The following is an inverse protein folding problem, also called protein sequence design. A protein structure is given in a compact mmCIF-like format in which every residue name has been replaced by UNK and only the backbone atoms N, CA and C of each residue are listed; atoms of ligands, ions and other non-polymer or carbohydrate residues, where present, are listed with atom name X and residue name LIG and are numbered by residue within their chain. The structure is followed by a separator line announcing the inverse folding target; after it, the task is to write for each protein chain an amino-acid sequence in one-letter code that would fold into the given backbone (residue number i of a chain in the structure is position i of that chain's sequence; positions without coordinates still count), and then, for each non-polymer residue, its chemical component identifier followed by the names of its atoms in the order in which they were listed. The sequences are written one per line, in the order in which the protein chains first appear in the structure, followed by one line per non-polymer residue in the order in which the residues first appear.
data_IF_752895893336
#
_entry.id   IF_752895893336
#
_cell.length_a   1.000
_cell.length_b   1.000
_cell.length_c   1.000
_cell.angle_alpha   90.00
_cell.angle_beta   90.00
_cell.angle_gamma   90.00
#
_symmetry.space_group_name_H-M   'P 1'
#
loop_
_entity.id
_entity.type
_entity.pdbx_description
1 polymer ?
#
# COMPACT_ATOMS: atom_id res chain seq x y z
N UNK A 1 25.68 15.12 -23.77
CA UNK A 1 25.63 14.00 -25.05
C UNK A 1 24.89 12.56 -24.22
N UNK A 2 24.99 12.52 -22.89
CA UNK A 2 24.94 11.14 -22.53
C UNK A 2 23.08 10.96 -22.21
N UNK A 3 22.64 11.64 -21.87
CA UNK A 3 20.79 12.42 -22.07
C UNK A 3 20.12 11.95 -23.46
N UNK A 4 20.49 12.34 -24.14
CA UNK A 4 20.65 12.27 -26.04
C UNK A 4 20.42 10.71 -26.06
N UNK A 5 21.60 9.54 -25.67
CA UNK A 5 21.61 8.52 -26.28
C UNK A 5 20.39 7.59 -25.39
N UNK A 6 20.20 7.99 -24.17
CA UNK A 6 19.41 7.41 -22.78
C UNK A 6 17.97 7.49 -23.36
N UNK A 7 17.09 8.85 -23.84
CA UNK A 7 16.37 9.27 -23.43
C UNK A 7 15.51 9.40 -25.31
N UNK A 8 15.99 9.60 -26.03
CA UNK A 8 16.16 10.39 -27.12
C UNK A 8 16.61 9.16 -28.34
N UNK A 9 17.24 8.63 -28.51
CA UNK A 9 17.94 7.44 -29.47
C UNK A 9 16.76 6.31 -29.22
N UNK A 10 16.07 6.17 -30.32
CA UNK A 10 15.27 5.21 -30.84
C UNK A 10 16.22 3.56 -31.20
N UNK A 11 17.54 3.72 -31.25
CA UNK A 11 17.95 2.74 -31.98
C UNK A 11 18.91 2.02 -30.80
N UNK A 12 18.60 2.48 -29.30
CA UNK A 12 19.46 2.47 -28.36
C UNK A 12 18.79 1.01 -27.62
N UNK A 13 19.59 0.10 -27.97
CA UNK A 13 19.00 -1.46 -27.28
C UNK A 13 18.48 -1.48 -26.04
N UNK A 14 19.32 -0.83 -24.62
CA UNK A 14 19.36 -0.53 -23.37
C UNK A 14 18.28 0.35 -23.27
N UNK A 15 17.09 0.88 -23.93
CA UNK A 15 16.65 2.39 -23.60
C UNK A 15 15.49 1.61 -22.79
N UNK A 16 15.73 2.11 -20.92
CA UNK A 16 14.57 1.58 -20.12
C UNK A 16 13.00 2.20 -20.82
N UNK A 17 12.53 0.98 -21.29
CA UNK A 17 11.46 1.16 -20.69
C UNK A 17 10.54 1.35 -19.44
N UNK A 18 10.54 1.75 -18.86
CA UNK A 18 10.14 1.91 -17.60
C UNK A 18 8.50 1.57 -16.88
N UNK A 19 8.31 1.57 -18.22
CA UNK A 19 6.67 0.76 -18.29
C UNK A 19 6.26 -1.12 -18.12
N UNK A 20 7.28 -1.32 -19.19
CA UNK A 20 7.32 -3.10 -18.38
C UNK A 20 8.16 -3.80 -17.74
N UNK A 21 9.10 -3.16 -17.04
CA UNK A 21 9.94 -3.81 -16.05
C UNK A 21 9.22 -4.44 -14.73
N UNK A 22 9.28 -5.95 -15.05
CA UNK A 22 8.43 -6.26 -13.74
C UNK A 22 9.54 -6.16 -12.67
N UNK A 23 9.14 -5.87 -11.38
CA UNK A 23 10.11 -5.77 -10.15
C UNK A 23 9.72 -7.34 -9.51
N UNK A 24 10.83 -7.88 -9.45
CA UNK A 24 10.64 -9.35 -8.80
C UNK A 24 10.61 -9.04 -7.15
N UNK A 25 9.63 -9.65 -6.57
CA UNK A 25 9.86 -9.31 -4.89
C UNK A 25 9.71 -10.74 -4.10
N UNK A 26 11.14 -11.04 -3.54
CA UNK A 26 10.52 -11.97 -2.56
C UNK A 26 9.77 -11.94 -1.53
N UNK A 27 9.06 -13.24 -2.08
CA UNK A 27 8.10 -13.78 -0.50
C UNK A 27 8.88 -14.28 0.49
N UNK A 28 8.90 -13.86 1.28
CA UNK A 28 9.30 -14.58 2.80
C UNK A 28 8.79 -15.98 3.06
N UNK A 29 9.52 -16.98 3.67
CA UNK A 29 8.81 -18.36 3.66
C UNK A 29 7.70 -18.32 4.89
N UNK A 30 6.63 -19.02 4.27
CA UNK A 30 5.42 -19.36 5.11
C UNK A 30 6.08 -20.41 5.56
N UNK A 31 5.72 -20.85 7.24
CA UNK A 31 5.91 -22.35 7.84
C UNK A 31 5.59 -23.55 7.14
N UNK A 32 6.69 -24.38 6.51
CA UNK A 32 6.06 -25.27 5.83
C UNK A 32 6.60 -25.56 4.56
N UNK A 33 7.56 -24.32 3.98
CA UNK A 33 7.96 -24.60 2.45
C UNK A 33 9.18 -24.37 2.73
N UNK A 34 10.17 -25.40 1.94
CA UNK A 34 11.86 -25.68 1.69
C UNK A 34 12.33 -24.43 1.06
N UNK A 35 11.68 -23.80 0.52
CA UNK A 35 12.50 -22.13 -0.22
C UNK A 35 11.40 -20.90 -0.41
N UNK A 36 12.17 -20.05 -0.64
CA UNK A 36 11.29 -18.89 -0.74
C UNK A 36 11.21 -18.64 -2.39
N UNK A 37 9.81 -18.53 -2.67
CA UNK A 37 9.43 -17.85 -4.28
C UNK A 37 9.65 -16.67 -4.41
N UNK A 38 10.76 -16.25 -5.48
CA UNK A 38 10.51 -15.19 -6.19
C UNK A 38 9.26 -15.10 -6.89
N UNK A 39 8.60 -13.95 -6.81
CA UNK A 39 7.14 -13.74 -7.55
C UNK A 39 7.26 -12.52 -8.54
N UNK A 40 6.89 -11.81 -9.13
CA UNK A 40 6.81 -10.85 -10.14
C UNK A 40 6.50 -9.84 -9.19
N UNK A 41 6.36 -9.06 -8.58
CA UNK A 41 6.00 -7.75 -7.72
C UNK A 41 5.38 -6.69 -8.52
N UNK A 42 4.20 -6.14 -8.70
CA UNK A 42 2.92 -5.38 -9.28
C UNK A 42 3.12 -4.08 -8.34
N UNK A 43 3.03 -3.06 -8.66
CA UNK A 43 2.51 -2.12 -7.75
C UNK A 43 0.95 -1.86 -7.37
N UNK A 44 0.69 -2.27 -6.50
CA UNK A 44 -0.57 -1.98 -6.55
C UNK A 44 -0.98 -0.91 -5.82
N UNK A 45 -2.22 0.49 -6.23
CA UNK A 45 -2.66 1.79 -5.91
C UNK A 45 -3.39 1.68 -4.90
N UNK A 46 -4.38 0.72 -5.07
CA UNK A 46 -5.33 0.87 -4.06
C UNK A 46 -4.72 0.05 -2.93
N UNK A 47 -3.80 -1.15 -2.75
CA UNK A 47 -3.43 -2.14 -1.87
C UNK A 47 -2.31 -0.91 -0.65
N UNK A 48 -1.63 0.09 -1.51
CA UNK A 48 -0.83 1.46 -0.91
C UNK A 48 -1.72 2.16 -0.60
N UNK A 49 -3.03 2.68 -1.25
CA UNK A 49 -3.54 3.65 -0.23
C UNK A 49 -4.51 2.77 0.98
N UNK A 50 -4.60 1.41 0.95
CA UNK A 50 -5.14 0.89 2.28
C UNK A 50 -4.45 0.90 3.32
N UNK A 51 -3.19 0.45 3.20
CA UNK A 51 -2.26 -0.05 3.81
C UNK A 51 -1.72 1.35 4.57
N UNK A 52 -1.97 3.03 3.94
CA UNK A 52 -1.67 4.41 4.58
C UNK A 52 -2.61 4.55 5.27
N UNK A 53 -4.17 4.38 4.81
CA UNK A 53 -5.51 4.73 5.92
C UNK A 53 -5.16 3.64 6.97
N UNK A 54 -4.49 2.11 6.94
CA UNK A 54 -4.63 1.42 8.48
C UNK A 54 -3.45 2.33 8.84
N UNK A 55 -2.05 2.53 8.68
CA UNK A 55 -0.80 3.28 9.70
C UNK A 55 -1.76 4.58 10.11
N UNK A 56 -2.35 5.36 9.51
CA UNK A 56 -2.96 6.38 10.01
C UNK A 56 -4.32 6.08 10.87
N UNK A 57 -4.78 5.30 10.82
CA UNK A 57 -6.00 4.79 12.30
C UNK A 57 -4.73 4.47 13.26
N UNK A 58 -3.62 3.12 13.24
CA UNK A 58 -2.98 2.83 14.03
C UNK A 58 -1.79 3.82 14.90
N UNK A 59 -1.87 4.79 14.24
CA UNK A 59 -0.77 5.89 14.58
C UNK A 59 -1.32 6.75 14.91
N UNK A 60 -2.72 6.95 15.30
CA UNK A 60 -3.60 7.95 15.12
C UNK A 60 -3.18 9.19 15.04
N UNK A 61 -3.02 9.42 13.33
CA UNK A 61 -2.57 10.52 12.55
C UNK A 61 -3.98 11.56 11.77
N UNK A 62 -3.55 12.67 12.11
CA UNK A 62 -4.81 13.40 11.79
C UNK A 62 -4.57 12.98 9.93
N UNK A 63 -5.79 13.28 9.15
CA UNK A 63 -6.18 12.80 8.28
C UNK A 63 -5.22 14.18 7.10
N UNK A 64 -4.79 15.29 7.44
CA UNK A 64 -3.94 15.98 7.04
C UNK A 64 -2.48 15.92 6.93
N UNK A 65 -2.04 14.93 7.60
CA UNK A 65 -0.57 14.44 7.40
C UNK A 65 -0.24 14.08 6.11
N UNK A 66 -1.01 13.05 5.02
CA UNK A 66 -0.53 12.76 3.47
C UNK A 66 -0.48 14.11 2.88
N UNK A 67 -0.96 15.41 3.28
CA UNK A 67 -0.78 16.99 2.71
C UNK A 67 0.47 17.33 2.93
N UNK A 68 1.39 16.73 4.19
CA UNK A 68 2.23 17.12 4.73
C UNK A 68 3.54 17.37 3.61
N UNK A 69 4.34 18.48 3.96
CA UNK A 69 5.54 18.25 2.84
C UNK A 69 6.40 17.16 3.29
N UNK A 70 6.63 16.86 3.86
CA UNK A 70 8.45 16.01 4.38
C UNK A 70 7.48 14.49 3.62
N UNK A 71 6.11 13.95 4.15
CA UNK A 71 5.58 12.83 3.67
C UNK A 71 5.53 13.07 2.40
N UNK A 72 5.05 13.67 1.81
CA UNK A 72 5.20 13.82 0.20
C UNK A 72 6.61 13.61 -0.38
N UNK A 73 7.35 14.62 0.04
CA UNK A 73 8.83 14.28 -0.19
C UNK A 73 9.16 12.66 0.06
N UNK A 74 9.19 12.26 0.97
CA UNK A 74 9.55 11.32 1.38
C UNK A 74 8.94 9.45 0.44
N UNK A 75 7.61 9.86 0.12
CA UNK A 75 6.73 9.21 -0.81
C UNK A 75 7.53 9.82 -1.86
N UNK A 76 8.03 10.66 -2.85
CA UNK A 76 8.42 10.53 -3.96
C UNK A 76 10.00 10.34 -4.34
N UNK A 77 10.28 9.71 -2.99
CA UNK A 77 12.04 8.87 -3.17
C UNK A 77 11.80 7.45 -3.06
N UNK A 78 10.62 7.37 -2.07
CA UNK A 78 10.49 5.78 -1.70
C UNK A 78 9.45 4.92 -2.72
N UNK A 79 8.50 5.73 -3.07
CA UNK A 79 7.63 4.98 -4.02
C UNK A 79 7.13 6.27 -4.76
N UNK A 80 7.50 6.36 -6.07
CA UNK A 80 7.17 7.40 -6.77
C UNK A 80 5.91 7.18 -7.79
N UNK A 81 5.43 5.68 -7.68
CA UNK A 81 4.67 5.14 -8.24
C UNK A 81 3.35 5.28 -7.48
N UNK A 82 3.52 5.92 -6.57
CA UNK A 82 2.23 6.50 -5.47
C UNK A 82 1.83 7.86 -5.85
N UNK A 83 1.96 8.67 -6.73
CA UNK A 83 2.07 9.63 -7.38
C UNK A 83 0.21 9.77 -8.48
N UNK A 84 -0.96 10.07 -7.92
CA UNK A 84 -0.94 11.38 -6.98
C UNK A 84 -0.82 10.75 -5.52
N UNK A 85 -0.22 11.41 -4.74
CA UNK A 85 -0.87 10.93 -3.45
C UNK A 85 -2.02 11.38 -2.81
N UNK A 86 -3.20 10.22 -2.42
CA UNK A 86 -4.57 11.15 -2.27
C UNK A 86 -4.50 12.39 -1.26
N UNK A 87 -5.43 13.04 -1.35
CA UNK A 87 -5.77 14.28 -0.39
C UNK A 87 -6.60 13.74 0.97
N UNK A 88 -6.64 14.40 1.61
CA UNK A 88 -7.04 14.27 2.79
C UNK A 88 -8.52 13.29 3.15
N UNK A 89 -9.13 14.03 2.42
CA UNK A 89 -10.92 13.48 2.44
C UNK A 89 -10.77 12.64 1.08
N UNK A 90 -9.91 11.88 0.44
CA UNK A 90 -10.20 10.54 0.02
C UNK A 90 -9.13 9.25 1.10
N UNK A 91 -8.32 9.98 1.65
CA UNK A 91 -8.07 8.79 2.81
C UNK A 91 -9.17 9.05 4.12
N UNK A 92 -9.34 10.25 4.39
CA UNK A 92 -10.49 9.81 5.55
C UNK A 92 -11.70 8.89 4.83
N UNK A 93 -12.07 9.04 3.43
CA UNK A 93 -12.78 7.91 3.28
C UNK A 93 -12.44 6.40 2.99
N UNK A 94 -11.45 6.54 2.93
CA UNK A 94 -10.58 5.18 3.14
C UNK A 94 -10.30 4.60 4.53
N UNK A 95 -9.74 5.09 5.55
CA UNK A 95 -10.22 4.63 6.94
C UNK A 95 -11.34 4.42 7.13
N UNK A 96 -12.77 5.26 7.15
CA UNK A 96 -14.05 4.77 7.25
C UNK A 96 -14.33 3.44 6.59
N UNK A 97 -13.65 3.28 5.22
CA UNK A 97 -14.56 1.82 4.76
C UNK A 97 -13.45 0.63 5.67
N UNK A 98 -12.12 1.12 5.42
CA UNK A 98 -10.97 -0.09 6.31
C UNK A 98 -11.72 -0.48 7.80
N UNK A 99 -12.55 0.69 8.32
CA UNK A 99 -12.80 0.20 9.89
C UNK A 99 -14.29 0.23 9.69
N UNK A 100 -15.54 0.09 8.57
CA UNK A 100 -16.52 -0.75 8.17
C UNK A 100 -16.13 -2.40 8.00
N UNK A 101 -15.15 -2.53 7.29
CA UNK A 101 -15.00 -4.00 7.05
C UNK A 101 -14.32 -4.40 8.04
N UNK A 102 -13.49 -4.03 9.09
CA UNK A 102 -12.99 -4.74 10.40
C UNK A 102 -14.23 -4.27 11.06
N UNK A 103 -14.76 -3.90 11.34
CA UNK A 103 -15.81 -4.00 12.22
C UNK A 103 -17.23 -5.15 12.01
N UNK A 104 -17.34 -5.47 10.53
CA UNK A 104 -18.25 -6.92 9.71
C UNK A 104 -17.51 -7.72 10.29
N UNK A 105 -16.20 -7.76 10.06
CA UNK A 105 -15.25 -9.28 10.49
C UNK A 105 -15.33 -9.61 11.67
N UNK A 106 -15.71 -8.36 12.61
CA UNK A 106 -15.29 -8.70 13.91
C UNK A 106 -16.89 -9.20 14.11
N UNK A 107 -17.99 -8.72 13.66
CA UNK A 107 -19.32 -9.42 14.06
C UNK A 107 -19.30 -10.60 13.47
N UNK A 108 -18.72 -11.01 12.05
CA UNK A 108 -18.92 -12.26 11.87
C UNK A 108 -18.26 -13.44 13.21
N UNK A 109 -16.99 -12.93 13.54
CA UNK A 109 -16.06 -13.88 14.54
C UNK A 109 -17.09 -13.91 15.54
N UNK A 110 -17.54 -12.78 16.29
CA UNK A 110 -18.87 -13.01 17.12
C UNK A 110 -19.73 -14.03 17.12
N UNK A 111 -20.33 -13.65 16.08
CA UNK A 111 -21.52 -14.47 15.82
C UNK A 111 -20.85 -16.31 16.30
N UNK A 112 -19.64 -16.55 15.20
CA UNK A 112 -19.48 -18.04 15.19
C UNK A 112 -19.36 -18.51 16.86
N UNK A 113 -18.43 -16.94 17.99
CA UNK A 113 -18.52 -17.45 19.28
C UNK A 113 -19.53 -17.17 19.97
N UNK A 114 -20.65 -17.94 20.51
CA UNK A 114 -21.30 -17.71 21.19
C UNK A 114 -20.66 -16.85 22.49
N UNK A 115 -20.69 -15.19 22.44
CA UNK A 115 -19.93 -14.66 23.70
C UNK A 115 -21.42 -14.24 24.22
N UNK A 116 -21.53 -14.97 25.62
CA UNK A 116 -21.80 -15.00 26.43
C UNK A 116 -21.46 -13.22 27.14
N UNK A 117 -22.40 -12.28 26.97
CA UNK A 117 -21.97 -10.86 27.62
C UNK A 117 -22.93 -11.07 29.21
N UNK A 118 -22.20 -11.36 29.92
CA UNK A 118 -22.54 -12.02 31.71
C UNK A 118 -22.42 -10.07 31.85
N UNK A 119 -23.60 -9.17 31.44
CA UNK A 119 -23.91 -8.19 32.13
C UNK A 119 -23.81 -8.22 33.66
N UNK A 120 -22.76 -7.86 34.60
CA UNK A 120 -22.51 -7.44 35.94
C UNK A 120 -23.45 -6.45 36.02
N UNK A 121 -24.85 -6.63 36.86
CA UNK A 121 -25.37 -5.32 37.22
C UNK A 121 -24.93 -4.89 38.32
#
# INVERSE_FOLDING_TARGET
MRTHIQSQCLKYPYREDQKNQSTLAFKPKEEGESSGKLVPWVFNFEECKKALAEMIILDELSFRFVEGFGFRKFMSVTQPRFNPIPCHTTIAKTCFRVLLDEKQKLKEALREQQVCLTTDT
#
